data_IF_345190100774
#
_entry.id   IF_345190100774
#
_cell.length_a   1.000
_cell.length_b   1.000
_cell.length_c   1.000
_cell.angle_alpha   90.00
_cell.angle_beta   90.00
_cell.angle_gamma   90.00
#
_symmetry.space_group_name_H-M   'P 1'
#
loop_
_entity.id
_entity.type
_entity.pdbx_description
1 polymer ?
#
# COMPACT_ATOMS: atom_id res chain seq x y z
N UNK A 1 -14.81 0.42 15.66
CA UNK A 1 -14.66 0.22 14.18
C UNK A 1 -14.61 1.32 13.38
N UNK A 2 -13.81 1.16 12.23
CA UNK A 2 -13.38 2.94 11.48
C UNK A 2 -13.72 2.85 10.24
N UNK A 3 -15.27 3.28 9.85
CA UNK A 3 -15.29 3.53 8.66
C UNK A 3 -15.04 4.46 7.44
N UNK A 4 -14.92 4.06 5.94
CA UNK A 4 -13.95 4.92 5.82
C UNK A 4 -14.58 4.60 4.18
N UNK A 5 -14.17 5.97 3.03
CA UNK A 5 -14.53 5.50 1.71
C UNK A 5 -13.48 5.78 0.64
N UNK A 6 -13.01 4.58 -0.31
CA UNK A 6 -11.94 4.53 -0.78
C UNK A 6 -12.62 5.06 -2.40
N UNK A 7 -11.60 6.00 -3.02
CA UNK A 7 -11.88 6.16 -4.50
C UNK A 7 -11.23 5.86 -5.91
N UNK A 8 -10.07 4.89 -5.40
CA UNK A 8 -8.85 4.37 -6.30
C UNK A 8 -8.99 2.83 -5.79
N UNK A 9 -8.66 2.16 -6.41
CA UNK A 9 -7.83 0.77 -6.13
C UNK A 9 -6.95 0.47 -4.87
N UNK A 10 -7.22 -0.33 -4.11
CA UNK A 10 -6.20 -0.76 -3.02
C UNK A 10 -5.69 -2.19 -2.84
N UNK A 11 -4.88 -2.27 -2.34
CA UNK A 11 -4.88 -3.60 -1.71
C UNK A 11 -3.88 -3.62 -0.24
N UNK A 12 -3.62 -2.21 0.03
CA UNK A 12 -2.76 -1.84 1.19
C UNK A 12 -3.17 -1.22 2.20
N UNK A 13 -3.32 -1.88 3.25
CA UNK A 13 -3.73 -0.48 4.56
C UNK A 13 -2.45 -0.45 5.71
N UNK A 14 -2.14 0.42 5.66
CA UNK A 14 -1.52 0.60 6.89
C UNK A 14 -2.10 1.72 8.10
N UNK A 15 -1.68 0.79 9.86
CA UNK A 15 -2.25 1.40 10.89
C UNK A 15 -1.78 1.63 11.50
N UNK A 16 -1.74 2.77 12.14
CA UNK A 16 -0.46 3.63 13.13
C UNK A 16 -0.75 2.59 14.29
N UNK A 17 0.43 2.10 14.99
CA UNK A 17 0.49 1.18 15.80
C UNK A 17 1.44 1.41 16.32
N UNK A 18 1.58 1.12 18.10
CA UNK A 18 2.61 0.44 18.91
C UNK A 18 2.49 -0.73 19.97
N UNK A 19 3.04 -1.44 19.77
CA UNK A 19 2.78 -2.84 20.69
C UNK A 19 3.10 -2.20 22.35
N UNK A 20 1.87 -2.63 22.99
CA UNK A 20 2.28 -2.87 24.74
C UNK A 20 2.82 -3.94 24.98
N UNK A 21 3.70 -4.39 25.55
CA UNK A 21 3.87 -5.44 26.12
C UNK A 21 3.21 -7.02 26.53
N UNK A 22 2.14 -7.10 25.48
CA UNK A 22 1.75 -8.52 25.95
C UNK A 22 0.93 -8.93 24.82
N UNK A 23 0.88 -10.18 24.70
CA UNK A 23 0.43 -11.48 24.39
C UNK A 23 -1.20 -11.37 23.98
N UNK A 24 -2.40 -9.96 24.07
CA UNK A 24 -3.16 -10.21 23.23
C UNK A 24 -3.70 -10.44 21.80
N UNK A 25 -4.72 -11.32 21.70
CA UNK A 25 -4.87 -11.73 20.31
C UNK A 25 -5.74 -10.71 19.74
N UNK A 26 -5.53 -10.14 18.70
CA UNK A 26 -6.75 -8.53 17.87
C UNK A 26 -7.27 -10.10 16.74
N UNK A 27 -8.38 -9.59 16.18
CA UNK A 27 -8.73 -10.19 14.73
C UNK A 27 -9.01 -8.42 14.51
N UNK A 28 -8.33 -8.56 13.02
CA UNK A 28 -8.61 -7.44 11.86
C UNK A 28 -9.61 -7.91 11.13
N UNK A 29 -10.78 -7.02 10.99
CA UNK A 29 -11.70 -7.99 9.53
C UNK A 29 -12.10 -6.33 8.93
N UNK A 30 -11.89 -6.56 7.75
CA UNK A 30 -12.32 -5.67 6.64
C UNK A 30 -13.61 -5.90 6.02
N UNK A 31 -14.67 -4.70 6.11
CA UNK A 31 -15.91 -5.64 5.83
C UNK A 31 -16.39 -4.78 4.55
N UNK A 32 -17.13 -4.76 3.60
CA UNK A 32 -17.66 -4.06 2.80
C UNK A 32 -19.11 -4.08 2.29
N UNK A 33 -19.65 -2.84 2.90
CA UNK A 33 -21.80 -3.08 3.01
C UNK A 33 -21.68 -3.98 3.66
N UNK A 34 -21.39 -4.37 5.12
CA UNK A 34 -21.55 -5.39 5.54
C UNK A 34 -20.95 -7.04 5.65
N UNK A 35 -20.58 -7.01 4.64
CA UNK A 35 -19.50 -8.57 4.36
C UNK A 35 -18.27 -8.54 4.38
N UNK A 36 -17.88 -9.18 5.03
CA UNK A 36 -16.27 -9.82 5.00
C UNK A 36 -15.93 -9.65 3.75
N UNK A 37 -14.67 -9.13 3.63
CA UNK A 37 -13.90 -9.17 2.36
C UNK A 37 -12.75 -9.65 2.85
N UNK A 38 -11.99 -9.70 4.19
CA UNK A 38 -10.88 -10.05 4.70
C UNK A 38 -10.80 -10.42 6.33
N UNK A 39 -10.32 -11.36 6.53
CA UNK A 39 -9.78 -11.32 7.95
C UNK A 39 -8.47 -11.65 8.67
N UNK A 40 -7.90 -11.46 9.66
CA UNK A 40 -6.72 -11.97 9.97
C UNK A 40 -6.60 -11.63 11.39
N UNK A 41 -5.98 -12.56 11.81
CA UNK A 41 -5.13 -12.19 13.39
C UNK A 41 -4.01 -11.01 13.16
N UNK A 42 -3.64 -10.65 14.63
CA UNK A 42 -2.94 -9.67 15.23
C UNK A 42 -1.84 -10.31 16.25
N UNK A 43 -0.78 -10.26 15.84
CA UNK A 43 -0.14 -10.19 17.11
C UNK A 43 1.03 -8.82 17.64
N UNK A 44 1.70 -8.72 18.50
CA UNK A 44 2.63 -7.93 18.74
C UNK A 44 3.76 -7.67 17.56
N UNK A 45 3.69 -8.73 16.41
CA UNK A 45 4.89 -9.26 15.61
C UNK A 45 4.25 -8.53 14.44
N UNK A 46 3.53 -8.22 14.21
CA UNK A 46 2.60 -8.15 13.39
C UNK A 46 3.12 -6.44 12.82
N UNK A 47 3.44 -5.78 13.66
CA UNK A 47 4.01 -4.33 14.22
C UNK A 47 5.56 -4.00 13.54
N UNK A 48 5.94 -2.96 12.58
CA UNK A 48 7.13 -2.69 12.26
C UNK A 48 6.93 -1.07 12.31
N UNK A 49 7.96 -0.80 12.54
CA UNK A 49 7.91 1.18 12.44
C UNK A 49 6.92 1.73 12.90
N UNK A 50 6.25 1.06 13.92
CA UNK A 50 4.98 1.88 14.31
C UNK A 50 3.91 1.66 13.78
N UNK A 51 4.20 0.97 12.85
CA UNK A 51 2.79 0.66 11.74
C UNK A 51 2.49 -1.17 11.90
N UNK A 52 0.94 -1.54 11.52
CA UNK A 52 0.70 -2.51 11.16
C UNK A 52 0.39 -2.13 9.74
N UNK A 53 0.80 -3.27 8.89
CA UNK A 53 0.95 -3.16 7.26
C UNK A 53 0.07 -4.33 6.66
N UNK A 54 -0.97 -4.17 6.26
CA UNK A 54 -2.19 -5.58 5.50
C UNK A 54 -1.93 -5.26 4.57
N UNK A 55 -1.53 -6.27 3.50
CA UNK A 55 -1.86 -6.93 1.93
C UNK A 55 -2.87 -7.61 2.29
N UNK A 56 -3.90 -6.97 1.14
CA UNK A 56 -5.33 -7.62 1.18
C UNK A 56 -5.54 -7.65 -0.59
N UNK A 57 -6.18 -8.72 -0.57
CA UNK A 57 -6.71 -9.06 -2.51
C UNK A 57 -6.61 -7.39 -2.86
N UNK A 58 -6.94 -7.42 -4.22
CA UNK A 58 -6.73 -5.88 -4.96
C UNK A 58 -8.18 -5.39 -4.96
N UNK A 59 -8.82 -4.30 -4.12
CA UNK A 59 -10.28 -3.62 -3.81
C UNK A 59 -10.46 -2.72 -5.06
N UNK A 60 -11.33 -3.11 -6.18
CA UNK A 60 -11.40 -1.70 -7.02
C UNK A 60 -13.14 -1.19 -6.65
N UNK A 61 -12.57 -0.01 -6.25
CA UNK A 61 -13.88 0.79 -5.73
C UNK A 61 -15.00 0.98 -6.70
N UNK A 62 -16.23 0.93 -6.39
CA UNK A 62 -17.25 1.86 -7.38
C UNK A 62 -17.19 3.74 -6.31
N UNK A 63 -17.35 4.81 -7.37
CA UNK A 63 -17.38 5.46 -6.38
C UNK A 63 -18.09 5.55 -5.03
N UNK A 64 -17.81 6.02 -3.82
CA UNK A 64 -18.34 6.34 -3.15
C UNK A 64 -18.81 4.66 -2.10
N UNK A 65 -17.76 3.66 -2.27
CA UNK A 65 -18.35 2.42 -1.97
C UNK A 65 -17.49 2.35 -0.45
N UNK A 66 -18.40 2.51 0.56
CA UNK A 66 -18.15 2.80 1.97
C UNK A 66 -17.47 0.89 2.15
N UNK A 67 -15.94 1.38 3.22
CA UNK A 67 -15.89 0.19 3.86
C UNK A 67 -15.59 0.33 5.48
N UNK A 68 -15.35 -0.57 6.02
CA UNK A 68 -15.74 -0.93 7.56
C UNK A 68 -14.46 -1.51 7.99
N UNK A 69 -13.10 -0.88 8.74
CA UNK A 69 -11.99 -1.77 9.08
C UNK A 69 -12.46 -1.75 11.20
N UNK A 70 -12.68 -3.25 11.63
CA UNK A 70 -13.03 -3.37 12.93
C UNK A 70 -11.83 -4.21 13.39
N UNK A 71 -11.27 -4.30 14.93
CA UNK A 71 -10.67 -4.60 15.33
C UNK A 71 -11.11 -4.98 16.48
N UNK A 72 -10.85 -6.01 16.89
CA UNK A 72 -11.59 -6.88 17.95
C UNK A 72 -10.90 -7.57 18.59
N UNK A 73 -10.76 -7.11 19.87
CA UNK A 73 -9.56 -8.18 21.10
C UNK A 73 -10.88 -9.08 21.46
N UNK A 74 -10.55 -10.35 21.97
CA UNK A 74 -10.86 -11.01 22.78
C UNK A 74 -11.11 -11.52 24.11
N UNK A 75 -9.23 -11.04 24.45
CA UNK A 75 -9.06 -11.20 25.81
C UNK A 75 -7.98 -9.95 26.22
N UNK A 76 -8.18 -9.03 25.45
CA UNK A 76 -7.56 -7.92 26.49
C UNK A 76 -7.67 -7.30 27.22
N UNK A 77 -6.91 -7.43 28.69
CA UNK A 77 -7.00 -7.29 29.81
C UNK A 77 -7.41 -5.21 29.64
N UNK A 78 -7.72 -4.31 30.55
CA UNK A 78 -7.39 -3.09 30.76
C UNK A 78 -5.81 -3.00 30.68
N UNK A 79 -5.44 -2.52 30.29
CA UNK A 79 -3.85 -1.00 29.57
C UNK A 79 -3.06 -1.80 28.95
N UNK A 80 -3.65 -3.00 28.90
CA UNK A 80 -2.51 -4.41 27.88
C UNK A 80 -2.78 -4.09 26.39
N UNK A 81 -2.04 -4.94 25.49
CA UNK A 81 -2.08 -4.88 24.42
C UNK A 81 -1.90 -3.66 23.48
N UNK A 82 -2.34 -3.65 21.95
CA UNK A 82 -1.93 -2.39 20.66
C UNK A 82 -2.65 -1.24 21.17
N UNK A 83 -1.82 -0.09 21.00
CA UNK A 83 -1.96 1.06 20.76
C UNK A 83 -2.31 1.39 19.88
N UNK A 84 -3.28 2.23 19.12
CA UNK A 84 -3.82 2.16 18.05
C UNK A 84 -3.82 4.13 17.74
N UNK A 85 -3.18 4.35 16.60
CA UNK A 85 -2.83 6.04 16.65
C UNK A 85 -4.08 6.65 15.97
N UNK A 86 -4.50 7.86 16.86
CA UNK A 86 -5.54 8.82 16.02
C UNK A 86 -4.93 10.26 15.53
N UNK A 87 -6.07 10.15 14.83
CA UNK A 87 -6.13 12.08 14.42
C UNK A 87 -7.50 13.02 14.34
N UNK A 88 -7.22 14.01 14.99
CA UNK A 88 -8.94 14.61 14.54
C UNK A 88 -9.17 14.52 13.74
N UNK A 89 -10.71 14.13 13.12
CA UNK A 89 -11.35 13.87 12.03
C UNK A 89 -11.55 15.41 11.20
N UNK A 90 -11.52 16.44 11.92
CA UNK A 90 -11.93 17.68 11.20
C UNK A 90 -10.71 18.34 10.36
N UNK A 91 -9.47 17.56 10.18
CA UNK A 91 -8.12 18.33 10.01
C UNK A 91 -7.77 17.60 8.55
N UNK A 92 -8.03 15.97 7.95
CA UNK A 92 -7.54 15.94 6.72
C UNK A 92 -8.24 15.06 6.10
N UNK A 93 -9.24 16.04 5.47
CA UNK A 93 -10.80 15.15 4.83
C UNK A 93 -10.29 14.11 3.49
N UNK A 94 -9.06 13.27 3.53
CA UNK A 94 -8.94 12.07 2.67
C UNK A 94 -9.81 11.13 2.81
N UNK A 95 -9.97 11.07 3.96
CA UNK A 95 -11.05 9.69 3.87
C UNK A 95 -12.38 10.12 5.34
N UNK A 96 -13.59 10.70 4.63
CA UNK A 96 -14.88 11.03 5.13
C UNK A 96 -15.52 9.99 5.87
N UNK A 97 -15.24 9.67 6.92
CA UNK A 97 -15.46 8.26 7.60
C UNK A 97 -15.79 8.97 9.25
N UNK A 98 -16.13 7.24 10.37
CA UNK A 98 -16.61 7.95 11.66
C UNK A 98 -15.97 6.58 12.52
N UNK A 99 -14.73 6.99 13.54
CA UNK A 99 -14.97 5.93 14.41
C UNK A 99 -15.51 5.56 15.50
N UNK A 100 -15.85 4.43 15.73
CA UNK A 100 -16.83 3.62 16.60
C UNK A 100 -15.85 3.05 17.91
N UNK A 101 -16.24 3.17 18.71
CA UNK A 101 -15.61 2.56 20.25
C UNK A 101 -16.69 1.96 20.45
N UNK A 102 -16.16 1.01 21.47
CA UNK A 102 -17.12 0.40 22.16
C UNK A 102 -17.96 1.21 23.29
N UNK A 103 -17.79 2.41 23.54
CA UNK A 103 -18.19 3.41 24.05
C UNK A 103 -19.14 4.29 23.44
N UNK A 104 -19.23 4.33 21.93
CA UNK A 104 -19.64 4.90 20.85
C UNK A 104 -18.85 6.11 20.25
N UNK A 105 -19.85 6.75 19.40
CA UNK A 105 -18.76 7.65 18.63
C UNK A 105 -18.09 8.74 19.15
N UNK A 106 -16.72 8.53 18.56
CA UNK A 106 -15.54 9.34 18.89
C UNK A 106 -15.40 10.81 17.73
N UNK A 107 -15.05 11.86 18.27
CA UNK A 107 -14.60 13.03 17.16
C UNK A 107 -13.06 12.50 16.57
N UNK A 108 -12.80 11.29 16.71
CA UNK A 108 -11.27 11.07 15.76
C UNK A 108 -11.43 9.67 14.87
N UNK A 109 -10.59 10.15 14.21
CA UNK A 109 -10.57 8.89 13.44
C UNK A 109 -9.34 8.01 13.71
N UNK A 110 -9.07 6.80 13.14
CA UNK A 110 -7.81 5.80 13.19
C UNK A 110 -6.93 6.56 12.33
N UNK A 111 -5.81 6.31 12.43
CA UNK A 111 -4.36 6.52 11.49
C UNK A 111 -4.39 5.53 10.76
N UNK A 112 -5.14 5.61 9.74
CA UNK A 112 -5.62 4.80 8.14
C UNK A 112 -4.75 5.28 7.04
N UNK A 113 -3.70 4.60 6.83
CA UNK A 113 -3.32 4.74 4.59
C UNK A 113 -4.23 3.72 4.12
N UNK A 114 -4.52 3.94 3.32
CA UNK A 114 -5.23 3.06 2.52
C UNK A 114 -4.43 3.21 0.90
N UNK A 115 -3.54 2.45 0.49
CA UNK A 115 -3.09 2.78 -1.02
C UNK A 115 -3.43 1.52 -1.52
N UNK A 116 -2.53 1.68 -3.18
CA UNK A 116 -2.24 0.47 -4.16
C UNK A 116 -0.96 0.17 -3.78
N UNK A 117 0.03 -0.39 -3.20
CA UNK A 117 1.28 -1.28 -3.74
C UNK A 117 1.35 -1.75 -4.84
N UNK A 118 1.82 -1.09 -5.72
CA UNK A 118 2.07 -1.46 -7.70
C UNK A 118 3.39 -2.33 -7.33
N UNK A 119 3.50 -3.86 -7.28
CA UNK A 119 4.27 -4.35 -7.71
C UNK A 119 5.03 -3.71 -9.25
N UNK A 120 5.81 -3.01 -8.98
CA UNK A 120 6.59 -2.96 -10.14
C UNK A 120 7.40 -3.87 -10.82
N UNK A 121 7.07 -4.54 -11.71
CA UNK A 121 7.66 -5.67 -11.98
C UNK A 121 9.38 -5.27 -12.09
N UNK A 122 10.00 -6.20 -11.34
CA UNK A 122 11.20 -5.63 -11.35
C UNK A 122 12.16 -6.27 -12.64
N UNK A 123 12.28 -5.40 -13.38
CA UNK A 123 12.96 -5.88 -14.56
C UNK A 123 14.42 -6.88 -14.65
N UNK A 124 14.40 -7.75 -14.42
CA UNK A 124 15.53 -8.85 -14.28
C UNK A 124 17.14 -7.75 -14.71
N UNK A 125 17.73 -7.97 -14.58
CA UNK A 125 19.31 -7.88 -14.33
C UNK A 125 20.09 -7.97 -16.22
N UNK A 126 19.05 -9.55 -16.74
CA UNK A 126 19.68 -9.39 -17.71
C UNK A 126 18.72 -8.63 -18.84
N UNK A 127 17.11 -7.75 -18.49
CA UNK A 127 16.52 -7.15 -19.45
C UNK A 127 17.16 -6.12 -19.62
N UNK A 128 17.34 -5.58 -18.06
CA UNK A 128 18.69 -4.87 -18.59
C UNK A 128 19.71 -3.89 -19.60
N UNK A 129 20.37 -5.89 -19.24
CA UNK A 129 21.97 -5.75 -20.24
C UNK A 129 21.07 -6.12 -21.53
N UNK A 130 20.19 -6.59 -21.73
CA UNK A 130 19.75 -6.79 -23.15
C UNK A 130 18.95 -5.67 -23.68
N UNK A 131 18.81 -4.50 -23.32
CA UNK A 131 18.08 -3.07 -23.41
C UNK A 131 19.69 -2.38 -24.03
N UNK A 132 20.48 -2.80 -22.55
CA UNK A 132 21.57 -2.20 -23.29
C UNK A 132 22.77 -2.58 -24.19
N UNK A 133 22.56 -3.82 -24.47
CA UNK A 133 23.09 -4.51 -25.08
C UNK A 133 22.54 -3.77 -26.78
N UNK A 134 21.11 -3.73 -27.12
CA UNK A 134 20.55 -3.39 -27.89
C UNK A 134 20.65 -2.02 -28.71
N UNK A 135 20.84 -0.88 -27.80
CA UNK A 135 21.13 0.77 -27.34
C UNK A 135 22.15 0.18 -28.13
N UNK A 136 23.52 -0.18 -27.56
CA UNK A 136 25.14 -0.20 -28.20
C UNK A 136 24.83 -0.59 -29.34
N UNK A 137 24.24 -2.09 -29.89
CA UNK A 137 24.18 -2.40 -31.40
C UNK A 137 23.81 -1.19 -32.58
N UNK A 138 22.78 -0.22 -31.88
CA UNK A 138 22.69 0.23 -32.64
C UNK A 138 23.43 1.36 -33.24
N UNK A 139 23.71 1.92 -32.07
CA UNK A 139 24.98 3.13 -31.76
C UNK A 139 25.92 2.90 -32.90
N UNK A 140 26.20 1.70 -32.70
CA UNK A 140 27.59 0.95 -33.35
C UNK A 140 27.37 0.55 -35.11
N UNK A 141 26.02 0.53 -35.04
CA UNK A 141 25.47 0.17 -36.67
C UNK A 141 25.17 1.92 -37.05
N UNK A 142 24.70 2.99 -36.75
CA UNK A 142 24.86 4.27 -36.77
C UNK A 142 26.17 4.92 -37.66
N UNK A 143 27.24 4.27 -36.30
CA UNK A 143 28.39 4.62 -36.77
C UNK A 143 29.28 4.07 -37.79
N UNK A 144 28.69 2.82 -38.01
CA UNK A 144 29.25 2.17 -39.60
C UNK A 144 29.19 2.62 -40.47
N UNK A 145 27.67 3.04 -40.59
CA UNK A 145 26.69 3.75 -41.65
C UNK A 145 27.62 5.14 -41.90
N UNK A 146 27.70 5.69 -41.45
CA UNK A 146 28.55 6.59 -41.45
C UNK A 146 30.21 7.19 -41.56
N UNK A 147 30.33 5.76 -41.30
CA UNK A 147 32.13 5.83 -41.21
C UNK A 147 32.11 5.32 -43.10
N UNK A 148 30.92 4.70 -43.53
CA UNK A 148 31.01 4.19 -45.00
C UNK A 148 30.80 5.34 -45.74
N UNK A 149 29.79 6.12 -45.41
CA UNK A 149 29.07 7.17 -46.31
C UNK A 149 30.46 8.32 -46.42
N UNK A 150 31.30 8.40 -45.79
CA UNK A 150 32.28 9.75 -45.36
C UNK A 150 33.39 8.80 -45.97
N UNK A 151 33.65 7.21 -46.36
CA UNK A 151 34.89 7.31 -47.43
C UNK A 151 34.50 7.04 -49.08
N UNK A 152 33.34 6.77 -49.23
CA UNK A 152 32.31 7.03 -50.46
C UNK A 152 32.69 8.81 -51.10
N UNK A 153 32.63 9.08 -50.24
CA UNK A 153 32.96 11.21 -50.59
C UNK A 153 34.18 11.28 -50.43
N UNK A 154 35.42 10.22 -50.03
CA UNK A 154 36.66 10.45 -50.27
C UNK A 154 37.30 10.10 -51.58
N UNK A 155 36.55 8.69 -51.97
CA UNK A 155 37.03 8.84 -53.52
C UNK A 155 36.03 9.04 -54.68
N UNK A 156 35.85 10.11 -54.40
CA UNK A 156 35.02 10.90 -55.42
C UNK A 156 35.29 12.11 -55.50
N UNK A 157 37.02 12.49 -55.24
CA UNK A 157 37.55 13.71 -55.40
C UNK A 157 38.71 13.28 -56.01
#
# INVERSE_FOLDING_TARGET
SQTFYARHAFNTLKIRAKANDTDSNYVLTLLQNGQTLYQTKLDHTAIADNYITLSIPVQKPKKNTRYELKISASDASKGDGILFGYRLSKTLGNYPGSLHLDAGNVPYDLFLQVYQEQQVPYMSISSYLMFAGLWCSMILLIFYCWREEAFTVCDAI
#
